data_IF_496578855741
#
_entry.id   IF_496578855741
#
_cell.length_a   1.000
_cell.length_b   1.000
_cell.length_c   1.000
_cell.angle_alpha   90.00
_cell.angle_beta   90.00
_cell.angle_gamma   90.00
#
_symmetry.space_group_name_H-M   'P 1'
#
loop_
_entity.id
_entity.type
_entity.pdbx_description
1 polymer ?
#
# COMPACT_ATOMS: atom_id res chain seq x y z
N UNK A 1 7.63 18.58 -54.14
CA UNK A 1 7.31 19.44 -53.16
C UNK A 1 7.03 18.72 -51.91
N UNK A 2 8.48 18.24 -50.84
CA UNK A 2 7.87 17.73 -50.16
C UNK A 2 7.37 18.57 -48.65
N UNK A 3 6.52 17.65 -48.30
CA UNK A 3 5.97 18.51 -46.79
C UNK A 3 6.79 18.00 -45.86
N UNK A 4 7.53 18.77 -44.90
CA UNK A 4 8.06 18.57 -43.52
C UNK A 4 7.12 18.48 -42.51
N UNK A 5 6.87 17.62 -41.87
CA UNK A 5 6.58 17.32 -40.69
C UNK A 5 7.19 18.27 -39.12
N UNK A 6 6.67 19.28 -38.69
CA UNK A 6 7.10 19.59 -37.49
C UNK A 6 7.57 18.19 -36.40
N UNK A 7 9.26 18.72 -35.87
CA UNK A 7 9.86 17.82 -35.11
C UNK A 7 9.07 18.04 -34.08
N UNK A 8 8.98 16.88 -33.00
CA UNK A 8 8.90 16.81 -31.55
C UNK A 8 7.61 17.77 -31.00
N UNK A 9 6.29 17.01 -31.19
CA UNK A 9 5.44 17.29 -29.79
C UNK A 9 5.93 16.37 -28.57
N UNK A 10 6.22 16.93 -27.43
CA UNK A 10 7.04 16.22 -26.02
C UNK A 10 4.97 15.48 -25.69
N UNK A 11 5.01 14.43 -25.77
CA UNK A 11 3.89 14.37 -25.06
C UNK A 11 3.18 14.87 -24.33
N UNK A 12 2.26 15.75 -23.88
CA UNK A 12 1.82 16.32 -22.85
C UNK A 12 1.22 15.54 -21.74
N UNK A 13 2.01 15.24 -20.85
CA UNK A 13 2.19 14.88 -19.34
C UNK A 13 1.31 13.32 -19.34
N UNK A 14 2.20 12.03 -19.95
CA UNK A 14 1.79 10.98 -18.92
C UNK A 14 1.49 11.22 -17.71
N UNK A 15 -0.02 10.51 -17.11
CA UNK A 15 -0.09 11.04 -16.03
C UNK A 15 1.27 10.10 -15.11
N UNK A 16 1.97 10.75 -14.65
CA UNK A 16 2.93 10.15 -13.29
C UNK A 16 1.83 9.26 -12.54
N UNK A 17 2.19 7.75 -12.60
CA UNK A 17 1.86 7.09 -11.64
C UNK A 17 1.80 7.15 -10.50
N UNK A 18 0.77 7.91 -9.92
CA UNK A 18 1.61 8.49 -8.41
C UNK A 18 0.94 6.66 -7.93
N UNK A 19 1.67 5.98 -7.32
CA UNK A 19 1.86 4.68 -6.66
C UNK A 19 1.62 5.37 -5.02
N UNK A 20 0.48 5.03 -4.09
CA UNK A 20 0.17 4.68 -3.15
C UNK A 20 0.59 3.44 -2.41
N UNK A 21 1.27 3.35 -1.51
CA UNK A 21 1.11 2.11 -0.56
C UNK A 21 0.08 1.88 0.48
N UNK A 22 -0.42 1.11 0.78
CA UNK A 22 -1.77 0.65 2.02
C UNK A 22 -0.62 -0.43 2.46
N UNK A 23 0.03 0.44 3.52
CA UNK A 23 0.17 -0.57 4.78
C UNK A 23 -1.02 -1.71 5.08
N UNK A 24 -0.79 -2.37 5.95
CA UNK A 24 -1.66 -3.52 6.57
C UNK A 24 -1.33 -3.67 7.77
N UNK A 25 -1.83 -3.23 9.41
CA UNK A 25 -1.18 -4.39 10.39
C UNK A 25 -2.00 -5.29 11.00
N UNK A 26 -1.82 -6.41 10.63
CA UNK A 26 -2.48 -7.61 10.65
C UNK A 26 -2.24 -8.05 12.13
N UNK A 27 -3.21 -7.80 13.24
CA UNK A 27 -3.06 -8.14 14.64
C UNK A 27 -3.35 -9.65 14.98
N UNK A 28 -4.79 -10.03 15.16
CA UNK A 28 -5.09 -11.03 15.84
C UNK A 28 -6.23 -11.61 14.51
N UNK A 29 -6.80 -12.81 15.32
CA UNK A 29 -8.27 -13.27 15.00
C UNK A 29 -8.35 -14.13 16.21
N UNK A 30 -9.95 -13.93 16.19
CA UNK A 30 -10.55 -14.80 17.26
C UNK A 30 -11.67 -15.62 16.69
N UNK A 31 -12.23 -16.77 18.17
CA UNK A 31 -13.42 -17.58 17.50
C UNK A 31 -13.18 -18.03 15.82
N UNK A 32 -12.15 -18.48 15.30
CA UNK A 32 -11.78 -19.06 13.94
C UNK A 32 -12.81 -20.38 14.28
N UNK A 33 -13.47 -21.06 13.13
CA UNK A 33 -13.77 -22.27 12.89
C UNK A 33 -12.75 -23.31 13.28
N UNK A 34 -12.68 -24.05 13.77
CA UNK A 34 -12.01 -25.49 14.13
C UNK A 34 -12.24 -26.44 12.61
N UNK A 35 -11.14 -26.60 12.19
CA UNK A 35 -11.06 -27.05 11.04
C UNK A 35 -10.59 -28.62 11.34
N UNK A 36 -9.19 -28.18 12.05
CA UNK A 36 -8.40 -29.60 11.72
C UNK A 36 -9.18 -30.81 13.41
N UNK A 37 -9.07 -32.19 12.84
CA UNK A 37 -9.66 -32.78 13.96
C UNK A 37 -8.61 -33.68 14.66
N UNK A 38 -7.20 -33.26 14.83
CA UNK A 38 -6.29 -33.13 15.71
C UNK A 38 -5.25 -31.91 15.84
N UNK A 39 -4.71 -32.18 16.89
CA UNK A 39 -3.59 -30.95 16.73
C UNK A 39 -4.40 -29.21 17.22
N UNK A 40 -3.05 -28.31 17.29
CA UNK A 40 -3.85 -26.91 17.04
C UNK A 40 -3.64 -26.45 16.04
N UNK A 41 -4.17 -25.66 15.41
CA UNK A 41 -4.36 -24.87 14.43
C UNK A 41 -3.22 -24.20 14.58
N UNK A 42 -2.91 -24.39 12.64
CA UNK A 42 -1.39 -23.32 12.39
C UNK A 42 -1.99 -22.64 11.53
N UNK A 43 -2.01 -21.05 11.70
CA UNK A 43 -2.84 -20.22 10.71
C UNK A 43 -2.00 -19.37 10.29
N UNK A 44 -2.27 -18.45 9.46
CA UNK A 44 -1.54 -17.57 8.51
C UNK A 44 -2.60 -16.65 7.74
N UNK A 45 -2.63 -15.47 7.73
CA UNK A 45 -3.11 -14.48 6.77
C UNK A 45 -2.53 -13.92 5.50
N UNK A 46 -3.54 -14.09 4.27
CA UNK A 46 -3.41 -13.83 2.99
C UNK A 46 -3.78 -12.62 2.73
N UNK A 47 -2.95 -11.52 2.40
CA UNK A 47 -3.82 -10.03 2.15
C UNK A 47 -3.45 -9.76 0.40
N UNK A 48 -5.09 -9.35 -0.16
CA UNK A 48 -4.96 -8.70 -1.57
C UNK A 48 -5.59 -7.49 -1.78
N UNK A 49 -4.92 -6.82 -3.33
CA UNK A 49 -5.92 -5.98 -3.93
C UNK A 49 -6.18 -6.83 -5.27
N UNK A 50 -5.21 -6.73 -5.94
CA UNK A 50 -5.18 -7.47 -6.86
C UNK A 50 -5.15 -9.11 -6.59
N UNK A 51 -5.85 -9.92 -6.45
CA UNK A 51 -5.85 -11.68 -6.68
C UNK A 51 -4.44 -11.68 -7.40
N UNK A 52 -3.56 -11.32 -8.16
CA UNK A 52 -2.26 -11.82 -8.63
C UNK A 52 -0.95 -11.47 -7.97
N UNK A 53 -1.50 -10.21 -7.21
CA UNK A 53 -0.25 -9.97 -6.17
C UNK A 53 -0.58 -10.19 -4.38
N UNK A 54 -0.35 -11.18 -3.96
CA UNK A 54 -0.87 -11.61 -2.60
C UNK A 54 0.63 -11.59 -2.29
N UNK A 55 0.41 -10.84 -0.52
CA UNK A 55 1.13 -11.36 0.65
C UNK A 55 0.62 -11.62 1.44
N UNK A 56 1.53 -12.18 2.26
CA UNK A 56 0.92 -13.48 3.92
C UNK A 56 1.97 -12.86 5.15
N UNK A 57 1.43 -13.15 6.66
CA UNK A 57 1.93 -12.92 7.30
C UNK A 57 2.80 -14.46 7.33
N UNK A 58 3.44 -14.23 8.27
CA UNK A 58 4.29 -15.69 9.14
C UNK A 58 2.80 -16.49 9.66
N UNK A 59 3.54 -17.72 10.01
CA UNK A 59 2.79 -18.81 10.50
C UNK A 59 2.65 -18.48 12.04
N UNK A 60 1.40 -18.37 12.28
CA UNK A 60 1.48 -18.37 13.71
C UNK A 60 0.57 -20.09 14.62
N UNK A 61 1.70 -20.63 15.12
CA UNK A 61 2.00 -22.24 14.96
C UNK A 61 1.66 -22.75 16.36
N UNK A 62 0.65 -21.81 17.51
CA UNK A 62 0.33 -22.22 18.45
C UNK A 62 -1.27 -21.28 19.00
N UNK A 63 -1.24 -20.20 18.45
CA UNK A 63 -3.00 -19.93 18.52
C UNK A 63 -3.94 -20.58 18.23
N UNK A 64 -4.43 -21.14 17.51
CA UNK A 64 -5.11 -22.13 17.13
C UNK A 64 -6.32 -21.42 16.34
N UNK A 65 -7.37 -21.36 17.12
CA UNK A 65 -8.31 -20.62 16.97
C UNK A 65 -8.19 -19.43 17.52
N UNK A 66 -7.43 -18.57 17.94
CA UNK A 66 -7.44 -17.10 18.12
C UNK A 66 -5.72 -16.76 18.17
N UNK A 67 -5.28 -16.74 16.38
CA UNK A 67 -3.39 -16.92 16.24
C UNK A 67 -3.75 -15.24 16.48
N UNK A 68 -2.55 -15.15 16.52
CA UNK A 68 -1.62 -13.80 16.74
C UNK A 68 -0.35 -13.79 16.18
N UNK A 69 -0.85 -12.84 15.05
CA UNK A 69 0.47 -12.56 13.92
C UNK A 69 1.41 -11.46 13.99
N UNK A 70 0.79 -9.99 14.60
CA UNK A 70 1.35 -8.87 14.76
C UNK A 70 2.34 -8.59 13.59
N UNK A 71 1.61 -9.17 11.94
CA UNK A 71 2.31 -8.81 11.07
C UNK A 71 1.98 -7.51 9.97
N UNK A 72 3.29 -6.87 9.34
CA UNK A 72 3.23 -6.09 8.85
C UNK A 72 3.14 -6.10 7.17
N UNK A 73 1.89 -5.65 6.46
CA UNK A 73 2.09 -6.45 5.12
C UNK A 73 1.92 -4.86 4.40
N UNK A 74 2.74 -4.59 3.42
CA UNK A 74 2.65 -3.67 2.31
C UNK A 74 2.00 -4.02 1.11
N UNK A 75 1.34 -3.17 0.47
CA UNK A 75 0.48 -3.41 -1.22
C UNK A 75 0.72 -2.42 -1.43
N UNK A 76 1.41 -2.26 -2.34
CA UNK A 76 1.13 -1.24 -3.84
C UNK A 76 0.07 -0.85 -4.61
N UNK A 77 -0.58 0.34 -4.34
CA UNK A 77 -2.25 0.53 -5.04
C UNK A 77 -1.65 1.65 -5.99
N UNK A 78 -2.44 1.60 -7.08
CA UNK A 78 -2.59 2.98 -7.82
C UNK A 78 -3.47 3.92 -7.29
N UNK A 79 -3.48 4.94 -7.45
CA UNK A 79 -3.84 6.29 -7.21
C UNK A 79 -5.68 5.94 -7.57
N UNK A 80 -5.96 5.42 -8.78
CA UNK A 80 -7.30 5.64 -9.39
C UNK A 80 -8.16 4.50 -8.82
N UNK A 81 -7.75 3.91 -7.83
CA UNK A 81 -8.06 2.43 -7.01
C UNK A 81 -8.47 3.01 -5.73
N UNK A 82 -7.43 4.00 -4.91
CA UNK A 82 -7.55 4.45 -4.19
C UNK A 82 -9.03 5.07 -3.52
N UNK A 83 -9.42 5.63 -4.88
CA UNK A 83 -10.99 7.04 -4.85
C UNK A 83 -11.63 6.38 -5.46
N UNK A 84 -11.63 4.46 -6.06
CA UNK A 84 -12.83 4.24 -6.21
C UNK A 84 -13.57 3.60 -5.08
N UNK A 85 -14.76 4.09 -5.30
CA UNK A 85 -15.87 3.33 -4.27
C UNK A 85 -16.22 1.77 -4.03
N UNK A 86 -15.71 1.27 -5.02
CA UNK A 86 -15.61 -0.36 -5.59
C UNK A 86 -13.95 -0.98 -4.74
N UNK A 87 -13.52 -0.47 -4.49
CA UNK A 87 -12.23 -0.29 -4.26
C UNK A 87 -11.72 -1.49 -2.94
N UNK A 88 -11.70 -2.56 -2.60
CA UNK A 88 -11.73 -3.39 -1.46
C UNK A 88 -9.97 -4.34 -0.83
N UNK A 89 -9.73 -4.62 -0.10
CA UNK A 89 -8.79 -5.20 0.24
C UNK A 89 -9.57 -6.48 0.93
N UNK A 90 -8.78 -7.70 0.24
CA UNK A 90 -9.30 -9.55 0.55
C UNK A 90 -7.99 -9.69 1.36
N UNK A 91 -8.60 -10.34 2.89
CA UNK A 91 -8.10 -10.88 3.81
C UNK A 91 -8.84 -12.56 3.80
N UNK A 92 -7.75 -13.39 3.73
CA UNK A 92 -7.49 -14.86 3.36
C UNK A 92 -7.26 -15.20 4.97
N UNK A 93 -7.72 -16.30 5.71
CA UNK A 93 -7.11 -17.28 7.10
C UNK A 93 -7.07 -18.35 6.55
N UNK A 94 -5.69 -18.78 6.40
CA UNK A 94 -5.45 -20.07 5.78
C UNK A 94 -5.06 -20.82 7.46
N UNK A 95 -5.32 -22.17 7.35
CA UNK A 95 -4.95 -23.57 8.12
C UNK A 95 -3.38 -24.20 7.59
N UNK A 96 -2.18 -24.22 7.56
CA UNK A 96 -1.80 -25.10 7.39
C UNK A 96 -1.88 -26.79 7.67
N UNK A 97 -2.46 -27.25 6.13
CA UNK A 97 -2.86 -28.94 5.72
C UNK A 97 -1.46 -29.47 5.66
N UNK A 98 -1.60 -30.47 5.64
CA UNK A 98 -0.31 -32.05 5.44
C UNK A 98 -0.29 -32.35 3.74
N UNK A 99 -1.46 -31.60 2.85
CA UNK A 99 -1.06 -31.97 1.41
C UNK A 99 -1.37 -30.32 0.84
N UNK A 100 -2.36 -29.40 1.37
CA UNK A 100 -2.98 -28.29 0.98
C UNK A 100 -3.71 -27.72 2.24
N UNK A 101 -2.80 -26.31 2.18
CA UNK A 101 -3.89 -25.25 3.47
C UNK A 101 -5.28 -25.15 2.67
N UNK A 102 -5.58 -24.76 4.26
CA UNK A 102 -7.10 -24.84 4.44
C UNK A 102 -8.09 -23.91 4.65
N UNK A 103 -8.45 -23.20 3.46
CA UNK A 103 -8.99 -21.82 3.98
C UNK A 103 -9.82 -21.95 5.04
N UNK A 104 -9.87 -20.97 6.33
CA UNK A 104 -10.59 -20.96 7.46
C UNK A 104 -11.71 -19.88 7.53
N UNK A 105 -11.52 -19.09 6.78
CA UNK A 105 -12.47 -17.77 6.39
C UNK A 105 -11.88 -16.77 5.55
N UNK A 106 -12.94 -16.04 4.92
CA UNK A 106 -12.50 -14.53 4.39
C UNK A 106 -13.54 -13.45 4.60
N UNK A 107 -12.15 -12.19 4.68
CA UNK A 107 -12.94 -10.72 5.10
C UNK A 107 -12.37 -9.74 4.17
N UNK A 108 -13.58 -9.07 3.61
CA UNK A 108 -13.24 -7.77 3.01
C UNK A 108 -13.77 -6.80 3.30
N UNK A 109 -13.07 -5.60 2.90
CA UNK A 109 -13.30 -4.79 3.73
C UNK A 109 -13.13 -3.65 2.58
N UNK A 110 -13.74 -2.30 2.45
CA UNK A 110 -13.65 -1.37 1.11
C UNK A 110 -13.08 -0.64 1.48
N UNK A 111 -11.72 -0.16 0.94
CA UNK A 111 -10.63 1.15 1.38
C UNK A 111 -11.97 2.33 1.49
N UNK A 112 -12.78 3.06 1.06
CA UNK A 112 -13.65 4.01 1.22
C UNK A 112 -14.09 4.04 3.54
N UNK A 113 -14.30 3.01 3.41
CA UNK A 113 -14.92 2.14 4.76
C UNK A 113 -13.48 2.29 5.94
N UNK A 114 -12.34 1.43 5.41
CA UNK A 114 -11.49 1.48 6.27
C UNK A 114 -10.84 3.24 6.51
N UNK A 115 -10.71 3.74 5.22
CA UNK A 115 -10.08 5.14 5.22
C UNK A 115 -10.77 5.92 5.49
N UNK A 116 -11.92 6.38 6.09
CA UNK A 116 -12.36 7.82 5.98
C UNK A 116 -11.40 8.73 7.16
N UNK A 117 -10.70 10.07 6.61
CA UNK A 117 -9.82 10.56 6.83
C UNK A 117 -10.53 11.14 8.30
N UNK A 118 -9.75 11.05 9.45
CA UNK A 118 -9.41 11.33 11.15
C UNK A 118 -9.55 12.79 10.87
N UNK A 119 -10.01 13.92 11.38
CA UNK A 119 -9.98 14.99 10.99
C UNK A 119 -8.63 15.63 12.43
N UNK A 120 -7.76 14.39 12.62
CA UNK A 120 -6.74 15.13 13.68
C UNK A 120 -5.69 15.50 12.59
N UNK A 121 -4.76 16.29 13.55
CA UNK A 121 -3.97 17.04 12.83
C UNK A 121 -2.04 16.08 12.39
N UNK A 122 -2.78 15.14 12.14
CA UNK A 122 -1.67 14.03 12.01
C UNK A 122 -1.37 13.87 10.37
N UNK A 123 -2.16 13.96 8.99
CA UNK A 123 -1.66 14.06 7.93
C UNK A 123 -2.16 12.38 7.62
N UNK A 124 -1.94 11.46 8.67
CA UNK A 124 -1.96 10.16 7.89
C UNK A 124 -3.33 9.65 8.14
N UNK A 125 -3.71 9.18 7.02
CA UNK A 125 -4.83 8.21 6.79
C UNK A 125 -4.52 7.19 7.50
N UNK A 126 -4.92 6.92 8.63
CA UNK A 126 -4.64 5.51 9.42
C UNK A 126 -6.00 5.41 10.01
N UNK A 127 -6.74 3.52 10.44
CA UNK A 127 -7.44 3.54 11.02
C UNK A 127 -7.60 2.22 11.60
N UNK A 128 -8.47 1.67 12.60
CA UNK A 128 -8.46 0.04 12.80
C UNK A 128 -9.73 -0.54 12.95
N UNK A 129 -9.65 -1.76 12.53
CA UNK A 129 -11.04 -2.20 12.46
C UNK A 129 -10.74 -3.57 12.66
N UNK A 130 -12.16 -4.17 12.83
CA UNK A 130 -12.75 -5.14 13.25
C UNK A 130 -13.21 -5.52 12.17
N UNK A 131 -13.01 -6.70 11.42
CA UNK A 131 -13.87 -7.78 10.58
C UNK A 131 -14.38 -8.67 10.84
N UNK A 132 -15.78 -9.07 10.80
CA UNK A 132 -15.95 -10.38 10.65
C UNK A 132 -15.67 -11.24 9.38
N UNK A 133 -15.49 -12.29 9.97
CA UNK A 133 -14.37 -13.27 9.01
C UNK A 133 -16.02 -14.23 8.21
N UNK A 134 -15.90 -14.11 6.93
CA UNK A 134 -17.10 -15.29 6.87
C UNK A 134 -16.23 -16.44 6.51
N UNK A 135 -17.09 -17.70 6.30
CA UNK A 135 -16.39 -18.96 6.12
C UNK A 135 -16.85 -19.09 4.43
N UNK A 136 -16.19 -20.06 3.99
CA UNK A 136 -16.52 -20.89 2.61
C UNK A 136 -18.14 -21.06 2.34
N UNK A 137 -18.70 -21.60 3.21
CA UNK A 137 -20.37 -21.58 3.14
C UNK A 137 -20.93 -19.89 3.32
N UNK A 138 -20.50 -19.22 3.39
CA UNK A 138 -20.69 -17.68 3.37
C UNK A 138 -21.45 -17.59 4.95
N UNK A 139 -21.68 -18.33 5.47
CA UNK A 139 -21.60 -18.16 7.18
C UNK A 139 -20.34 -17.22 8.05
N UNK A 140 -20.97 -15.86 8.79
CA UNK A 140 -20.39 -15.88 9.69
C UNK A 140 -19.49 -16.82 10.94
N UNK A 141 -18.33 -16.23 11.25
CA UNK A 141 -17.61 -17.01 11.82
C UNK A 141 -16.71 -16.69 11.85
N UNK A 142 -15.68 -15.79 13.56
CA UNK A 142 -14.36 -15.52 13.70
C UNK A 142 -14.28 -14.07 13.79
N UNK A 143 -13.65 -13.57 14.10
CA UNK A 143 -13.36 -11.97 14.14
C UNK A 143 -12.00 -11.65 13.64
N UNK A 144 -11.35 -10.86 12.97
CA UNK A 144 -10.30 -10.23 12.42
C UNK A 144 -10.01 -8.91 12.65
N UNK A 145 -8.79 -8.67 13.58
CA UNK A 145 -8.53 -7.09 13.68
C UNK A 145 -7.41 -7.05 13.37
N UNK A 146 -7.40 -5.87 12.63
CA UNK A 146 -6.23 -5.20 12.44
C UNK A 146 -6.33 -3.64 12.19
N UNK A 147 -5.13 -2.88 11.31
CA UNK A 147 -4.85 -1.47 11.09
C UNK A 147 -4.93 -1.43 9.72
N UNK A 148 -4.84 -0.34 9.16
CA UNK A 148 -4.71 0.17 7.55
C UNK A 148 -4.46 1.65 7.52
N UNK A 149 -3.26 2.08 6.61
CA UNK A 149 -2.52 3.25 6.73
C UNK A 149 -2.35 3.33 4.84
N UNK A 150 -2.70 4.73 4.23
CA UNK A 150 -1.98 4.83 3.12
C UNK A 150 -0.84 5.54 3.29
N UNK A 151 0.47 5.73 2.66
CA UNK A 151 1.86 5.72 3.08
C UNK A 151 1.67 6.62 1.42
N UNK A 152 1.52 8.06 1.33
CA UNK A 152 1.64 8.75 0.00
C UNK A 152 3.06 8.45 -0.13
N UNK A 153 3.70 8.37 -1.46
CA UNK A 153 4.75 8.86 -1.84
C UNK A 153 4.84 9.99 -2.42
N UNK A 154 5.78 10.95 -1.56
CA UNK A 154 6.09 12.16 -1.55
C UNK A 154 6.93 12.22 -3.01
N UNK A 155 6.90 12.42 -3.95
CA UNK A 155 7.20 12.56 -5.36
C UNK A 155 8.26 13.81 -5.60
N UNK A 156 8.64 14.50 -4.72
CA UNK A 156 9.23 16.06 -4.43
C UNK A 156 10.64 15.89 -4.80
N UNK A 157 11.14 14.79 -4.90
CA UNK A 157 12.37 14.25 -5.30
C UNK A 157 13.01 13.78 -6.96
N UNK A 158 12.47 14.37 -7.53
CA UNK A 158 12.36 14.58 -9.55
C UNK A 158 12.87 15.71 -10.10
N UNK A 159 13.50 16.58 -8.85
CA UNK A 159 13.75 18.04 -9.37
C UNK A 159 14.60 18.10 -9.28
N UNK A 160 15.74 17.86 -9.25
CA UNK A 160 17.23 18.61 -9.56
C UNK A 160 18.22 17.25 -10.32
N UNK A 161 18.02 17.94 -11.59
CA UNK A 161 19.04 17.75 -12.28
C UNK A 161 18.77 18.06 -14.24
N UNK A 162 19.22 19.36 -14.39
CA UNK A 162 20.49 19.85 -15.01
C UNK A 162 20.92 21.51 -14.85
N UNK A 163 21.38 21.52 -13.86
CA UNK A 163 22.60 22.79 -13.86
C UNK A 163 23.69 22.56 -14.66
N UNK A 164 24.53 22.67 -15.90
CA UNK A 164 25.78 22.54 -16.40
C UNK A 164 25.22 23.07 -17.87
N UNK A 165 26.02 24.14 -18.41
CA UNK A 165 27.05 24.95 -18.26
C UNK A 165 27.14 25.72 -19.87
N UNK A 166 27.52 27.43 -19.15
CA UNK A 166 27.38 27.95 -20.57
C UNK A 166 28.60 29.32 -20.53
N UNK A 167 29.54 29.06 -19.88
CA UNK A 167 30.34 30.51 -19.94
C UNK A 167 30.26 30.95 -21.24
N UNK A 168 29.89 32.75 -21.93
CA UNK A 168 30.61 33.15 -22.52
C UNK A 168 31.23 34.83 -22.67
N UNK A 169 32.07 34.64 -22.23
CA UNK A 169 32.94 35.89 -21.52
C UNK A 169 32.84 36.89 -22.21
N UNK A 170 33.85 37.91 -21.70
CA UNK A 170 33.96 39.74 -22.70
C UNK A 170 33.03 40.48 -21.85
N UNK A 171 34.24 41.70 -21.16
CA UNK A 171 34.97 42.04 -21.25
C UNK A 171 35.67 42.50 -19.80
N UNK A 172 36.75 42.70 -19.56
CA UNK A 172 37.29 44.16 -18.41
C UNK A 172 37.08 45.56 -19.50
N UNK A 173 37.27 46.70 -19.02
CA UNK A 173 38.39 47.24 -18.44
C UNK A 173 38.71 47.69 -17.11
N UNK A 174 40.03 47.76 -16.58
CA UNK A 174 40.47 48.60 -15.77
C UNK A 174 40.71 50.01 -15.65
N UNK A 175 41.39 50.66 -14.85
CA UNK A 175 41.13 51.10 -13.84
C UNK A 175 41.23 52.80 -13.47
N UNK A 176 40.69 53.36 -12.19
CA UNK A 176 40.96 54.28 -11.84
C UNK A 176 40.25 54.81 -10.66
N UNK A 177 40.55 55.23 -9.35
CA UNK A 177 41.64 55.46 -8.54
C UNK A 177 41.13 56.24 -7.32
N UNK A 178 41.44 55.77 -6.18
CA UNK A 178 41.41 56.47 -4.37
C UNK A 178 40.68 57.55 -4.25
N UNK A 179 40.82 57.63 -2.91
CA UNK A 179 40.13 57.97 -1.82
C UNK A 179 39.02 57.85 -1.03
N UNK A 180 38.70 57.86 0.02
CA UNK A 180 39.47 57.65 1.37
C UNK A 180 38.54 58.01 2.76
N UNK A 181 39.15 57.64 3.76
CA UNK A 181 38.39 57.66 5.27
C UNK A 181 37.06 56.97 6.02
#
# INVERSE_FOLDING_TARGET
TGSHSPPGSIPAFLPMDHHSMLELNIFSAHDLKKITLFGEMQTYAVAWINSDNKISTEIDRAGGSNPKWNDKLILSVEDGFLHSETSSVTIQIYCIGRLKDRLVGTATAMLCNLLKRNGGHTGLWMSFCVLQLRLPSGRPQGILNLGAIILEEDSQLHGVSSFHGGDLGRAQPRPSSFVGK
#
